data_IF_615994841322
#
_entry.id   IF_615994841322
#
_cell.length_a   1.000
_cell.length_b   1.000
_cell.length_c   1.000
_cell.angle_alpha   90.00
_cell.angle_beta   90.00
_cell.angle_gamma   90.00
#
_symmetry.space_group_name_H-M   'P 1'
#
loop_
_entity.id
_entity.type
_entity.pdbx_description
1 polymer ?
#
# COMPACT_ATOMS: atom_id res chain seq x y z
N UNK A 1 -2.11 -19.73 -4.10
CA UNK A 1 -3.26 -19.27 -5.47
C UNK A 1 -4.62 -18.39 -5.13
N UNK A 2 -4.10 -17.38 -5.10
CA UNK A 2 -5.54 -16.38 -4.78
C UNK A 2 -6.29 -16.29 -6.23
N UNK A 3 -6.99 -16.84 -5.81
CA UNK A 3 -8.38 -16.72 -7.28
C UNK A 3 -8.98 -15.42 -7.15
N UNK A 4 -8.38 -14.63 -8.41
CA UNK A 4 -8.98 -13.20 -9.03
C UNK A 4 -9.41 -13.33 -9.97
N UNK A 5 -10.30 -11.97 -10.32
CA UNK A 5 -10.96 -11.99 -11.31
C UNK A 5 -10.66 -11.42 -12.64
N UNK A 6 -10.17 -12.02 -14.02
CA UNK A 6 -8.92 -11.10 -15.21
C UNK A 6 -10.00 -10.25 -15.41
N UNK A 7 -9.56 -9.04 -15.75
CA UNK A 7 -10.39 -8.06 -16.55
C UNK A 7 -9.89 -7.43 -17.21
N UNK A 8 -10.07 -7.01 -18.41
CA UNK A 8 -9.18 -6.49 -19.81
C UNK A 8 -9.62 -5.29 -20.41
N UNK A 9 -8.63 -4.34 -20.12
CA UNK A 9 -9.24 -3.09 -20.75
C UNK A 9 -7.76 -2.32 -21.35
N UNK A 10 -8.10 -1.76 -22.31
CA UNK A 10 -6.96 -0.99 -23.04
C UNK A 10 -5.48 -2.52 -23.39
N UNK A 11 -6.06 -3.38 -23.68
CA UNK A 11 -5.09 -4.20 -24.16
C UNK A 11 -4.17 -4.49 -23.24
N UNK A 12 -4.76 -4.38 -21.69
CA UNK A 12 -3.66 -4.81 -20.01
C UNK A 12 -4.62 -5.63 -19.34
N UNK A 13 -4.34 -6.85 -19.11
CA UNK A 13 -4.70 -7.50 -18.17
C UNK A 13 -4.66 -7.00 -16.63
N UNK A 14 -5.63 -6.80 -15.89
CA UNK A 14 -6.20 -6.73 -14.86
C UNK A 14 -6.64 -7.66 -13.98
N UNK A 15 -5.81 -8.43 -13.02
CA UNK A 15 -6.00 -9.22 -11.76
C UNK A 15 -6.84 -8.30 -10.60
N UNK A 16 -8.15 -8.61 -10.72
CA UNK A 16 -8.98 -7.75 -9.83
C UNK A 16 -8.80 -8.88 -8.33
N UNK A 17 -7.80 -8.70 -7.17
CA UNK A 17 -8.45 -9.62 -6.47
C UNK A 17 -8.87 -8.94 -4.98
N UNK A 18 -9.47 -10.11 -4.27
CA UNK A 18 -10.61 -10.73 -3.19
C UNK A 18 -9.54 -9.57 -2.03
N UNK A 19 -8.36 -9.40 -2.18
CA UNK A 19 -7.78 -8.24 -0.72
C UNK A 19 -7.64 -7.00 -1.05
N UNK A 20 -8.66 -6.43 -2.35
CA UNK A 20 -8.99 -4.96 -2.65
C UNK A 20 -7.39 -4.58 -3.32
N UNK A 21 -7.07 -5.24 -4.22
CA UNK A 21 -5.61 -5.08 -4.87
C UNK A 21 -6.05 -5.37 -6.56
N UNK A 22 -4.91 -5.02 -7.07
CA UNK A 22 -5.03 -5.06 -8.56
C UNK A 22 -4.03 -5.44 -8.76
N UNK A 23 -3.56 -6.29 -9.45
CA UNK A 23 -2.64 -7.10 -10.16
C UNK A 23 -2.74 -6.53 -11.87
N UNK A 24 -1.65 -5.37 -12.19
CA UNK A 24 -1.30 -5.28 -13.60
C UNK A 24 -0.44 -6.14 -14.34
N UNK A 25 -0.47 -7.06 -14.85
CA UNK A 25 0.18 -8.27 -15.47
C UNK A 25 1.45 -7.64 -16.09
N UNK A 26 1.26 -7.07 -17.06
CA UNK A 26 2.32 -6.84 -17.99
C UNK A 26 2.91 -5.92 -17.82
N UNK A 27 2.62 -4.73 -16.67
CA UNK A 27 3.72 -3.55 -15.65
C UNK A 27 4.32 -4.46 -14.72
N UNK A 28 4.22 -5.55 -14.23
CA UNK A 28 4.45 -6.04 -12.94
C UNK A 28 4.01 -4.90 -11.87
N UNK A 29 2.64 -4.54 -11.47
CA UNK A 29 2.16 -3.48 -10.73
C UNK A 29 1.44 -4.19 -9.70
N UNK A 30 1.76 -3.90 -8.88
CA UNK A 30 0.29 -4.36 -7.49
C UNK A 30 -0.37 -2.66 -7.28
N UNK A 31 -1.49 -2.31 -7.29
CA UNK A 31 -2.06 -1.12 -7.14
C UNK A 31 -2.89 -1.79 -6.06
N UNK A 32 -3.13 -0.65 -4.82
CA UNK A 32 -3.95 -0.68 -4.03
C UNK A 32 -4.24 0.69 -3.96
N UNK A 33 -5.58 0.90 -2.74
CA UNK A 33 -5.96 2.01 -2.71
C UNK A 33 -6.63 2.19 -1.03
N UNK A 34 -6.41 3.10 -0.46
CA UNK A 34 -7.38 3.28 0.43
C UNK A 34 -7.00 2.18 1.80
N UNK A 35 -5.45 2.01 1.87
CA UNK A 35 -5.06 1.11 2.88
C UNK A 35 -4.71 1.26 4.54
N UNK A 36 -4.38 2.95 4.54
CA UNK A 36 -5.03 3.28 5.69
C UNK A 36 -4.40 2.83 7.09
N UNK A 37 -3.07 2.57 7.22
CA UNK A 37 -1.92 2.10 8.05
C UNK A 37 -2.16 3.19 9.26
N UNK A 38 -1.99 3.01 10.03
CA UNK A 38 -2.22 4.25 11.53
C UNK A 38 -3.55 4.01 12.60
N UNK A 39 -5.02 3.52 11.96
CA UNK A 39 -6.09 3.87 12.28
C UNK A 39 -6.39 2.90 14.02
N UNK A 40 -5.53 1.83 13.98
CA UNK A 40 -5.51 1.18 15.36
C UNK A 40 -4.48 1.71 16.40
N UNK A 41 -3.57 2.33 16.12
CA UNK A 41 -3.29 3.00 16.91
C UNK A 41 -3.72 4.61 17.00
N UNK A 42 -4.99 4.79 16.06
CA UNK A 42 -5.54 6.30 16.53
C UNK A 42 -7.08 6.15 17.37
N UNK A 43 -7.30 4.79 17.56
CA UNK A 43 -8.34 4.26 18.31
C UNK A 43 -7.88 4.02 19.70
N UNK A 44 -6.96 3.28 19.96
CA UNK A 44 -5.68 3.00 20.49
C UNK A 44 -5.94 4.51 21.60
N UNK A 45 -5.48 5.17 20.63
CA UNK A 45 -5.32 7.17 21.78
C UNK A 45 -6.52 7.09 21.92
N UNK A 46 -7.88 7.03 21.17
CA UNK A 46 -9.10 7.09 21.68
C UNK A 46 -9.90 6.31 23.12
N UNK A 47 -8.88 5.62 23.75
CA UNK A 47 -9.53 4.64 24.72
C UNK A 47 -10.20 3.58 24.44
N UNK A 48 -10.24 3.25 23.09
CA UNK A 48 -10.87 2.05 22.56
C UNK A 48 -9.57 0.82 22.39
N UNK A 49 -9.79 0.15 23.19
CA UNK A 49 -9.26 -1.17 23.01
C UNK A 49 -9.07 -1.93 21.70
N UNK A 50 -8.04 -1.64 21.04
CA UNK A 50 -7.70 -2.52 20.18
C UNK A 50 -6.46 -3.38 20.06
N UNK A 51 -6.47 -4.57 19.51
CA UNK A 51 -5.74 -5.46 19.72
C UNK A 51 -4.56 -5.26 18.93
N UNK A 52 -3.43 -4.83 18.99
CA UNK A 52 -2.13 -4.48 18.47
C UNK A 52 -2.15 -5.43 17.06
N UNK A 53 -2.47 -6.42 17.03
CA UNK A 53 -2.25 -7.81 16.15
C UNK A 53 -2.98 -7.37 14.58
N UNK A 54 -3.56 -6.07 15.19
CA UNK A 54 -5.07 -5.86 13.55
C UNK A 54 -4.23 -5.13 12.68
N UNK A 55 -3.32 -4.42 13.03
CA UNK A 55 -2.45 -3.47 12.44
C UNK A 55 -1.32 -4.34 12.01
N UNK A 56 -0.86 -5.12 11.97
CA UNK A 56 0.38 -6.26 11.36
C UNK A 56 -0.70 -7.05 10.33
N UNK A 57 -1.73 -7.23 10.11
CA UNK A 57 -2.68 -7.88 9.27
C UNK A 57 -2.64 -7.45 8.13
N UNK A 58 -2.77 -5.93 7.83
CA UNK A 58 -2.84 -5.41 6.46
C UNK A 58 -1.49 -5.63 5.92
N UNK A 59 -0.53 -4.99 6.79
CA UNK A 59 1.11 -5.43 6.06
C UNK A 59 1.00 -7.02 5.96
N UNK A 60 0.52 -7.56 6.68
CA UNK A 60 0.80 -8.99 6.40
C UNK A 60 -0.06 -9.45 4.59
N UNK A 61 -1.05 -8.78 4.76
CA UNK A 61 -1.81 -9.37 3.49
C UNK A 61 -1.01 -8.72 2.38
N UNK A 62 -0.57 -7.62 2.36
CA UNK A 62 0.36 -6.51 1.29
C UNK A 62 1.61 -8.01 1.09
N UNK A 63 1.74 -7.81 2.46
CA UNK A 63 3.29 -9.35 2.08
C UNK A 63 3.05 -10.14 1.76
N UNK A 64 1.83 -10.70 1.98
CA UNK A 64 1.14 -12.33 0.85
C UNK A 64 1.04 -11.77 -0.27
N UNK A 65 0.28 -10.79 -1.00
CA UNK A 65 0.48 -10.11 -2.37
C UNK A 65 1.92 -10.15 -2.99
N UNK A 66 2.59 -9.53 -2.24
CA UNK A 66 3.75 -9.05 -2.74
C UNK A 66 4.80 -10.64 -2.83
N UNK A 67 4.29 -11.39 -2.06
CA UNK A 67 5.16 -12.89 -2.01
C UNK A 67 4.71 -13.87 -2.89
N UNK A 68 3.44 -13.63 -3.27
CA UNK A 68 2.98 -14.62 -4.58
C UNK A 68 2.70 -14.27 -5.44
N UNK A 69 2.65 -12.33 -6.06
CA UNK A 69 2.67 -12.29 -7.24
C UNK A 69 4.26 -11.49 -8.06
N UNK A 70 4.98 -11.48 -6.90
CA UNK A 70 6.46 -10.56 -7.07
C UNK A 70 6.42 -9.67 -8.06
N UNK A 71 5.59 -8.49 -7.17
CA UNK A 71 5.24 -7.29 -8.64
C UNK A 71 6.83 -6.68 -8.67
N UNK A 72 7.52 -5.78 -9.28
CA UNK A 72 8.24 -4.74 -9.83
C UNK A 72 8.04 -3.38 -8.63
N UNK A 73 6.92 -2.95 -8.84
CA UNK A 73 6.12 -1.91 -8.41
C UNK A 73 5.03 -2.14 -7.54
N UNK A 74 5.21 -1.08 -6.65
CA UNK A 74 3.61 -1.14 -5.76
C UNK A 74 3.35 0.54 -6.08
N UNK A 75 1.67 0.68 -6.12
CA UNK A 75 1.05 1.81 -6.54
C UNK A 75 0.42 2.19 -5.50
N UNK A 76 0.34 3.17 -4.23
CA UNK A 76 -0.88 3.17 -3.26
C UNK A 76 -1.65 4.66 -4.18
N UNK A 77 -2.73 4.18 -4.04
CA UNK A 77 -3.52 5.41 -4.65
C UNK A 77 -4.41 6.33 -3.39
N UNK A 78 -3.72 6.94 -2.92
CA UNK A 78 -3.79 7.69 -1.59
C UNK A 78 -4.15 6.94 -0.05
N UNK A 79 -4.40 7.77 1.00
CA UNK A 79 -4.91 7.45 2.04
C UNK A 79 -3.62 6.22 2.45
N UNK A 80 -2.40 6.14 2.39
CA UNK A 80 -1.51 5.45 2.76
C UNK A 80 -1.37 5.21 4.47
N UNK A 81 -1.42 6.89 4.84
CA UNK A 81 -1.48 6.58 6.37
C UNK A 81 -2.89 7.27 7.00
N UNK A 82 -3.63 7.15 8.02
CA UNK A 82 -4.44 7.70 8.93
C UNK A 82 -4.17 8.61 9.70
N UNK A 83 -3.17 8.95 10.35
CA UNK A 83 -2.73 9.27 11.30
C UNK A 83 -1.13 10.29 11.25
N UNK A 84 -1.04 11.24 12.10
CA UNK A 84 0.39 11.19 12.18
C UNK A 84 1.72 10.07 12.55
N UNK A 85 2.75 10.19 12.40
CA UNK A 85 3.76 9.42 12.62
C UNK A 85 4.03 8.94 14.13
N UNK A 86 3.50 7.63 14.02
CA UNK A 86 2.85 6.41 15.52
C UNK A 86 4.05 5.56 15.28
N UNK A 87 3.89 4.65 16.39
CA UNK A 87 4.25 2.88 15.88
C UNK A 87 4.09 2.20 14.48
N UNK A 88 3.11 2.55 14.25
CA UNK A 88 2.74 2.10 12.77
C UNK A 88 3.43 2.39 11.63
N UNK A 89 4.12 3.67 11.46
CA UNK A 89 5.11 4.21 10.56
C UNK A 89 6.33 3.49 11.07
N UNK A 90 6.77 3.45 11.84
CA UNK A 90 7.86 2.70 12.67
C UNK A 90 7.87 1.19 11.97
N UNK A 91 6.77 0.47 12.22
CA UNK A 91 6.41 -1.04 12.02
C UNK A 91 6.69 -0.36 10.00
N UNK A 92 5.56 0.15 9.35
CA UNK A 92 5.42 0.18 8.13
C UNK A 92 7.03 0.37 7.50
N UNK A 93 8.32 1.49 7.96
CA UNK A 93 9.34 1.68 7.77
C UNK A 93 10.48 0.28 7.70
N UNK A 94 10.52 -0.62 8.97
CA UNK A 94 10.79 -1.95 8.94
C UNK A 94 10.76 -2.80 7.54
N UNK A 95 9.15 -2.73 7.32
CA UNK A 95 8.61 -3.33 6.40
C UNK A 95 8.70 -2.79 4.76
N UNK A 96 9.30 -1.33 4.70
CA UNK A 96 9.35 -1.36 3.57
C UNK A 96 11.09 -1.68 3.54
N UNK A 97 11.85 -1.85 4.19
CA UNK A 97 13.09 -2.45 4.20
C UNK A 97 12.99 -3.51 3.70
N UNK A 98 11.99 -4.59 3.71
CA UNK A 98 12.16 -6.36 3.54
C UNK A 98 12.01 -6.52 2.09
N UNK A 99 11.29 -5.07 1.62
CA UNK A 99 10.78 -5.12 0.17
C UNK A 99 11.70 -4.12 -0.36
N UNK A 100 12.56 -3.53 -0.11
CA UNK A 100 13.84 -2.10 -0.52
C UNK A 100 14.19 -2.69 -1.89
N UNK A 101 14.43 -3.67 -2.62
CA UNK A 101 14.08 -3.94 -4.22
C UNK A 101 12.79 -3.62 -4.80
N UNK A 102 11.85 -3.19 -4.55
CA UNK A 102 10.74 -2.69 -4.88
C UNK A 102 10.38 -1.17 -4.97
N UNK A 103 9.83 -1.09 -6.48
CA UNK A 103 9.47 -0.13 -6.40
C UNK A 103 8.61 0.83 -6.03
N UNK A 104 8.27 1.86 -5.08
CA UNK A 104 7.04 2.22 -4.56
C UNK A 104 6.19 3.62 -4.68
N UNK A 105 5.34 3.78 -5.06
CA UNK A 105 4.84 5.26 -5.67
C UNK A 105 3.75 5.42 -4.39
N UNK A 106 3.56 6.53 -4.04
CA UNK A 106 1.93 7.13 -3.46
C UNK A 106 1.50 8.25 -4.28
N UNK A 107 0.51 7.81 -4.72
CA UNK A 107 -0.20 8.90 -5.13
C UNK A 107 -1.05 9.93 -3.50
N UNK A 108 -0.77 10.67 -3.88
CA UNK A 108 -1.30 11.76 -2.49
C UNK A 108 -3.01 11.32 -2.44
N UNK A 109 -3.66 11.03 -1.17
CA UNK A 109 -4.61 11.13 -1.17
C UNK A 109 -5.08 12.34 0.12
N UNK A 110 -6.37 12.95 0.24
CA UNK A 110 -6.66 13.78 1.23
C UNK A 110 -6.22 14.17 1.99
N UNK A 111 -6.18 12.39 2.64
CA UNK A 111 -5.78 12.47 4.15
C UNK A 111 -4.31 12.20 4.39
N UNK A 112 -3.41 11.73 3.85
CA UNK A 112 -2.03 12.24 4.08
C UNK A 112 -1.28 13.18 4.47
N UNK A 113 -1.48 13.32 5.42
CA UNK A 113 -0.90 14.35 6.78
C UNK A 113 0.70 14.56 7.30
N UNK A 114 0.88 13.10 6.88
CA UNK A 114 2.71 12.55 6.76
C UNK A 114 3.19 13.62 5.63
N UNK A 115 4.27 14.62 6.24
CA UNK A 115 5.20 15.35 5.14
C UNK A 115 5.62 14.29 3.99
N UNK A 116 6.11 14.70 2.97
CA UNK A 116 6.32 14.30 1.73
C UNK A 116 7.96 13.46 2.07
N UNK A 117 8.92 13.91 2.25
CA UNK A 117 10.08 13.73 3.21
C UNK A 117 10.69 12.47 3.50
N UNK A 118 9.31 11.96 4.30
CA UNK A 118 9.21 11.01 5.47
C UNK A 118 8.70 10.05 3.90
N UNK A 119 8.31 9.55 3.52
CA UNK A 119 7.73 8.60 2.35
C UNK A 119 9.43 8.78 1.02
N UNK A 120 9.91 9.34 1.00
CA UNK A 120 11.02 9.90 0.39
C UNK A 120 12.28 9.18 0.92
N UNK A 121 12.70 9.64 2.24
CA UNK A 121 13.37 8.74 2.79
C UNK A 121 13.33 7.32 3.51
N UNK A 122 12.16 7.05 2.50
CA UNK A 122 11.68 5.19 2.97
C UNK A 122 11.88 5.08 1.44
N UNK A 123 12.29 5.95 0.17
CA UNK A 123 12.36 5.44 -1.18
C UNK A 123 11.01 5.18 -1.47
N UNK A 124 10.20 6.35 -1.42
CA UNK A 124 8.70 5.87 -2.07
C UNK A 124 8.62 7.32 -2.50
N UNK A 125 8.27 7.19 -4.09
CA UNK A 125 8.28 8.52 -5.00
C UNK A 125 6.85 9.12 -4.65
N UNK A 126 6.36 9.94 -4.20
CA UNK A 126 4.94 10.82 -3.88
C UNK A 126 4.65 11.59 -5.02
N UNK A 127 3.60 11.51 -6.11
CA UNK A 127 2.66 12.21 -6.83
C UNK A 127 1.65 12.85 -6.41
N UNK A 128 1.45 13.76 -7.06
CA UNK A 128 -0.17 14.08 -7.28
C UNK A 128 -1.02 13.88 -7.94
N UNK A 129 -0.40 13.68 -8.99
CA UNK A 129 -1.58 12.97 -10.25
C UNK A 129 -0.50 11.65 -10.77
N UNK A 130 -0.99 10.78 -11.77
CA UNK A 130 -0.18 9.86 -12.39
C UNK A 130 -0.99 9.42 -13.90
N UNK A 131 -0.21 9.99 -14.52
CA UNK A 131 -0.71 9.46 -15.93
C UNK A 131 -0.26 8.36 -16.88
N UNK A 132 -0.64 7.38 -16.82
CA UNK A 132 -0.09 5.86 -17.33
C UNK A 132 -0.69 5.45 -18.57
N UNK A 133 -0.19 5.66 -19.88
CA UNK A 133 0.33 5.09 -20.85
C UNK A 133 0.18 3.67 -20.89
N UNK A 134 -0.84 3.06 -21.63
CA UNK A 134 -1.09 1.20 -22.21
C UNK A 134 0.69 0.84 -22.28
#
# INVERSE_FOLDING_TARGET
MTCGVEFFFKNQTLLLLPQKAILWKEQKTLILADVHLGKTAHFRKAGIAIPPQLAAKDLEVLSNLIDEHQPETLIFLGDLFHSDKNSDWHEFALWRKKYAKRSMILIKGNHDIIEEENFLNLDIAVEEEMLLEP
#
